data_IF_308762268116
#
_entry.id   IF_308762268116
#
_cell.length_a   1.000
_cell.length_b   1.000
_cell.length_c   1.000
_cell.angle_alpha   90.00
_cell.angle_beta   90.00
_cell.angle_gamma   90.00
#
_symmetry.space_group_name_H-M   'P 1'
#
loop_
_entity.id
_entity.type
_entity.pdbx_description
1 polymer ?
#
# COMPACT_ATOMS: atom_id res chain seq x y z
N UNK A 1 -6.66 27.41 16.23
CA UNK A 1 -6.28 25.92 15.15
C UNK A 1 -6.98 26.15 14.38
N UNK A 2 -6.38 25.59 12.70
CA UNK A 2 -6.67 25.53 11.20
C UNK A 2 -7.05 24.70 11.17
N UNK A 3 -8.50 24.83 10.63
CA UNK A 3 -9.32 23.47 9.96
C UNK A 3 -8.59 23.47 8.70
N UNK A 4 -8.13 22.07 8.24
CA UNK A 4 -7.84 21.80 7.21
C UNK A 4 -8.75 21.15 5.95
N UNK A 5 -10.04 21.26 6.39
CA UNK A 5 -11.19 20.62 6.15
C UNK A 5 -10.95 19.41 5.30
N UNK A 6 -10.44 18.00 5.71
CA UNK A 6 -10.56 16.77 5.06
C UNK A 6 -12.24 16.51 4.97
N UNK A 7 -11.92 15.76 3.53
CA UNK A 7 -12.51 14.84 3.25
C UNK A 7 -13.52 14.25 4.00
N UNK A 8 -14.35 13.46 3.70
CA UNK A 8 -14.78 11.36 3.73
C UNK A 8 -14.36 11.04 2.20
N UNK A 9 -13.46 10.17 2.47
CA UNK A 9 -13.36 9.34 1.12
C UNK A 9 -13.56 7.39 0.95
N UNK A 10 -14.36 6.97 -0.11
CA UNK A 10 -14.10 5.72 -0.45
C UNK A 10 -12.99 5.26 -0.99
N UNK A 11 -12.78 4.07 -0.28
CA UNK A 11 -11.02 3.34 -0.50
C UNK A 11 -12.00 1.58 -0.84
N UNK A 12 -11.52 1.49 -2.41
CA UNK A 12 -11.76 0.46 -2.63
C UNK A 12 -10.65 -0.55 -2.84
N UNK A 13 -11.49 -1.94 -2.43
CA UNK A 13 -10.46 -3.05 -2.29
C UNK A 13 -10.91 -4.06 -3.35
N UNK A 14 -9.99 -4.79 -4.11
CA UNK A 14 -10.55 -6.01 -4.60
C UNK A 14 -9.34 -6.87 -4.58
N UNK A 15 -9.39 -8.28 -4.44
CA UNK A 15 -8.73 -9.26 -4.29
C UNK A 15 -9.22 -10.76 -5.12
N UNK A 16 -7.80 -11.38 -5.08
CA UNK A 16 -8.20 -12.98 -5.65
C UNK A 16 -7.09 -13.81 -5.08
N UNK A 17 -7.64 -14.84 -4.17
CA UNK A 17 -6.99 -16.18 -3.90
C UNK A 17 -7.32 -16.92 -4.95
N UNK A 18 -6.44 -17.96 -4.51
CA UNK A 18 -6.23 -19.43 -5.78
C UNK A 18 -4.85 -20.27 -4.82
N UNK A 19 -6.12 -21.29 -5.07
CA UNK A 19 -5.13 -22.71 -4.52
C UNK A 19 -5.02 -23.64 -5.69
N UNK A 20 -4.05 -23.83 -6.30
CA UNK A 20 -3.89 -24.20 -7.77
C UNK A 20 -3.27 -25.85 -7.26
N UNK A 21 -2.56 -26.01 -6.24
CA UNK A 21 -2.01 -27.20 -5.29
C UNK A 21 -2.60 -27.22 -3.47
N UNK A 22 -2.68 -28.10 -3.38
CA UNK A 22 -2.96 -28.08 -1.93
C UNK A 22 -1.58 -27.51 -0.92
N UNK A 23 -0.29 -27.24 -1.73
CA UNK A 23 1.09 -26.52 -0.93
C UNK A 23 1.29 -25.45 -1.49
N UNK A 24 0.46 -24.77 -2.31
CA UNK A 24 0.46 -23.54 -3.00
C UNK A 24 -0.88 -22.57 -2.67
N UNK A 25 -0.54 -20.99 -2.20
CA UNK A 25 -1.80 -20.36 -2.13
C UNK A 25 -1.06 -18.94 -2.71
N UNK A 26 -1.87 -18.50 -3.80
CA UNK A 26 -1.34 -17.20 -4.39
C UNK A 26 -2.92 -16.14 -4.11
N UNK A 27 -2.35 -14.80 -3.69
CA UNK A 27 -2.87 -13.75 -3.76
C UNK A 27 -2.47 -12.66 -4.41
N UNK A 28 -3.32 -12.20 -5.05
CA UNK A 28 -3.41 -10.46 -5.66
C UNK A 28 -4.38 -9.85 -5.59
N UNK A 29 -3.99 -8.49 -5.43
CA UNK A 29 -5.30 -7.43 -4.98
C UNK A 29 -4.61 -6.09 -5.53
N UNK A 30 -5.71 -4.86 -5.76
CA UNK A 30 -5.57 -3.92 -6.01
C UNK A 30 -6.62 -2.98 -5.11
N UNK A 31 -6.14 -1.87 -4.45
CA UNK A 31 -6.94 -0.79 -3.74
C UNK A 31 -6.38 0.17 -4.28
N UNK A 32 -7.27 1.08 -4.59
CA UNK A 32 -7.63 2.66 -4.98
C UNK A 32 -7.74 3.11 -3.68
N UNK A 33 -7.03 4.26 -3.00
CA UNK A 33 -6.87 5.46 -2.10
C UNK A 33 -6.98 6.78 -2.29
N UNK A 34 -8.01 7.28 -2.46
CA UNK A 34 -8.25 8.73 -2.83
C UNK A 34 -7.53 9.67 -1.47
N UNK A 35 -7.29 10.73 -1.75
CA UNK A 35 -6.40 11.41 -0.39
C UNK A 35 -7.92 11.95 0.08
N UNK A 36 -7.62 12.36 1.68
CA UNK A 36 -9.01 13.12 2.15
C UNK A 36 -8.28 14.72 2.43
N UNK A 37 -7.08 14.70 2.07
CA UNK A 37 -6.15 16.05 2.27
C UNK A 37 -6.51 16.68 1.54
N UNK A 38 -7.25 18.20 1.58
CA UNK A 38 -7.27 19.29 0.75
C UNK A 38 -5.76 19.69 -0.40
N UNK A 39 -6.12 20.27 -1.35
CA UNK A 39 -5.01 20.86 -1.93
C UNK A 39 -4.10 21.51 -1.28
N UNK A 40 -3.15 21.22 -0.73
CA UNK A 40 -2.04 22.06 -0.10
C UNK A 40 -2.18 23.13 -0.64
N UNK A 41 -1.67 24.20 0.46
CA UNK A 41 -1.72 25.67 0.15
C UNK A 41 -0.95 26.23 0.50
N UNK A 42 -0.48 28.37 0.75
CA UNK A 42 1.36 28.23 1.50
C UNK A 42 1.02 27.91 3.18
N UNK A 43 -0.05 27.76 3.84
CA UNK A 43 -0.59 27.59 5.47
C UNK A 43 0.13 26.01 5.65
N UNK A 44 -0.25 24.95 4.72
CA UNK A 44 0.07 23.93 4.86
C UNK A 44 0.60 22.45 3.97
N UNK A 45 1.85 22.17 4.33
CA UNK A 45 2.51 21.48 3.33
C UNK A 45 2.05 20.09 3.71
N UNK A 46 0.68 19.48 3.29
CA UNK A 46 0.69 17.90 3.77
C UNK A 46 0.34 17.43 2.29
N UNK A 47 1.70 16.58 1.88
CA UNK A 47 1.67 15.89 0.89
C UNK A 47 1.18 14.69 0.45
N UNK A 48 0.05 14.45 0.57
CA UNK A 48 -0.72 13.02 0.05
C UNK A 48 -1.65 13.24 -0.74
N UNK A 49 -0.93 11.97 -1.62
CA UNK A 49 -1.61 12.06 -2.88
C UNK A 49 -2.78 10.73 -3.12
N UNK A 50 -3.64 10.94 -4.77
CA UNK A 50 -4.06 9.40 -4.50
C UNK A 50 -3.22 8.26 -4.72
N UNK A 51 -3.63 7.26 -4.39
CA UNK A 51 -2.82 5.99 -4.22
C UNK A 51 -3.67 4.88 -4.98
N UNK A 52 -2.59 3.94 -5.85
CA UNK A 52 -2.68 2.91 -6.25
C UNK A 52 -2.02 1.75 -5.72
N UNK A 53 -2.24 1.29 -5.22
CA UNK A 53 -1.70 -0.09 -4.69
C UNK A 53 -1.90 -1.11 -4.88
N UNK A 54 -0.68 -1.79 -5.38
CA UNK A 54 -1.07 -3.16 -6.09
C UNK A 54 0.00 -4.61 -5.23
N UNK A 55 -0.81 -5.80 -5.18
CA UNK A 55 -0.36 -6.51 -3.95
C UNK A 55 -0.17 -7.86 -4.71
N UNK A 56 1.00 -8.66 -4.41
CA UNK A 56 0.73 -9.94 -5.22
C UNK A 56 1.40 -10.78 -3.93
N UNK A 57 1.00 -12.19 -3.50
CA UNK A 57 1.57 -12.99 -2.56
C UNK A 57 1.47 -14.56 -2.36
N UNK A 58 2.63 -14.96 -2.45
CA UNK A 58 2.34 -16.81 -2.64
C UNK A 58 2.77 -17.33 -0.71
N UNK A 59 2.39 -18.26 -0.54
CA UNK A 59 2.25 -18.71 0.75
C UNK A 59 2.81 -20.68 -0.10
N UNK A 60 3.36 -20.89 0.71
CA UNK A 60 4.22 -22.75 0.69
C UNK A 60 3.68 -23.58 1.75
N UNK A 61 2.97 -24.37 1.82
CA UNK A 61 2.66 -25.29 3.04
C UNK A 61 3.44 -26.51 2.86
N UNK A 62 5.00 -27.01 3.75
CA UNK A 62 5.49 -27.84 3.84
C UNK A 62 4.26 -28.93 4.58
N UNK A 63 3.89 -29.29 3.74
CA UNK A 63 3.30 -31.09 4.39
C UNK A 63 4.26 -32.27 5.07
N UNK A 64 3.73 -32.56 6.04
CA UNK A 64 4.79 -33.60 6.88
C UNK A 64 5.56 -34.95 6.11
N UNK A 65 6.78 -34.22 5.50
CA UNK A 65 7.30 -35.15 4.30
C UNK A 65 8.11 -36.14 4.89
N UNK A 66 8.46 -35.90 6.00
CA UNK A 66 9.60 -36.54 6.90
C UNK A 66 9.12 -37.54 8.17
N UNK A 67 7.55 -37.06 8.71
CA UNK A 67 6.75 -37.75 9.66
C UNK A 67 7.89 -37.75 11.05
N UNK A 68 8.42 -36.89 10.95
CA UNK A 68 8.95 -36.14 11.78
C UNK A 68 8.50 -34.83 13.29
N UNK A 69 7.71 -34.19 12.34
CA UNK A 69 6.36 -33.46 13.02
C UNK A 69 5.49 -33.35 12.02
N UNK A 70 4.06 -33.78 13.09
CA UNK A 70 2.85 -33.67 12.84
C UNK A 70 1.92 -32.56 11.63
N UNK A 71 2.58 -31.13 12.12
CA UNK A 71 1.66 -29.96 11.93
C UNK A 71 3.03 -29.61 10.95
N UNK A 72 1.75 -29.00 9.88
CA UNK A 72 2.27 -27.99 8.94
C UNK A 72 2.53 -26.78 9.29
N UNK A 73 4.04 -26.81 8.34
CA UNK A 73 4.54 -25.20 8.50
C UNK A 73 4.50 -24.36 6.89
N UNK A 74 4.29 -23.17 7.03
CA UNK A 74 3.83 -22.57 5.82
C UNK A 74 4.41 -21.19 6.08
N UNK A 75 5.37 -20.91 4.87
CA UNK A 75 6.27 -20.34 4.45
C UNK A 75 5.46 -18.85 3.70
N UNK A 76 5.24 -18.06 3.69
CA UNK A 76 4.44 -16.71 3.20
C UNK A 76 5.55 -15.74 2.99
N UNK A 77 5.39 -14.83 1.47
CA UNK A 77 5.93 -13.76 0.48
C UNK A 77 5.02 -12.99 0.19
N UNK A 78 5.23 -11.79 0.71
CA UNK A 78 3.97 -10.82 0.02
C UNK A 78 5.15 -9.35 -0.32
N UNK A 79 4.75 -9.11 -1.83
CA UNK A 79 5.03 -7.63 -2.50
C UNK A 79 3.66 -6.90 -2.48
N UNK A 80 4.21 -5.84 -2.30
CA UNK A 80 3.13 -4.42 -2.57
C UNK A 80 4.34 -3.46 -3.43
N UNK A 81 3.33 -2.89 -4.19
CA UNK A 81 3.71 -1.39 -4.74
C UNK A 81 2.38 -0.78 -4.68
N UNK A 82 2.83 0.86 -3.77
CA UNK A 82 2.28 1.77 -3.90
C UNK A 82 2.11 3.19 -4.54
N UNK A 83 1.85 3.40 -5.73
CA UNK A 83 2.18 4.28 -7.01
C UNK A 83 1.15 5.46 -6.03
N UNK A 84 2.19 6.33 -5.78
CA UNK A 84 1.18 7.72 -5.25
C UNK A 84 1.04 8.95 -6.59
N UNK A 85 -0.29 8.84 -7.04
CA UNK A 85 -0.50 10.32 -8.12
C UNK A 85 0.22 11.43 -7.79
N UNK A 86 0.59 12.20 -9.09
CA UNK A 86 1.08 13.15 -9.23
C UNK A 86 0.47 14.52 -8.58
N UNK A 87 0.86 15.03 -7.47
CA UNK A 87 0.37 15.98 -6.60
C UNK A 87 0.80 16.75 -6.92
N UNK A 88 0.11 18.53 -7.61
CA UNK A 88 0.76 19.59 -8.23
C UNK A 88 0.20 20.35 -6.93
N UNK A 89 1.38 20.60 -6.29
CA UNK A 89 1.18 21.86 -5.33
C UNK A 89 1.51 23.58 -5.81
N UNK A 90 0.58 24.27 -6.21
CA UNK A 90 0.69 25.71 -6.76
C UNK A 90 0.68 26.78 -5.34
N UNK A 91 1.70 27.27 -5.17
CA UNK A 91 1.88 28.64 -4.00
C UNK A 91 1.85 29.73 -4.79
N UNK A 92 1.62 30.80 -3.81
CA UNK A 92 1.58 32.05 -4.13
C UNK A 92 2.63 32.99 -4.60
N UNK A 93 2.84 33.73 -5.79
CA UNK A 93 4.12 34.01 -6.03
C UNK A 93 4.35 35.09 -5.12
N UNK A 94 5.42 35.66 -4.69
CA UNK A 94 6.14 36.64 -3.80
C UNK A 94 7.35 36.58 -3.15
N UNK A 95 7.77 37.14 -2.33
CA UNK A 95 9.27 37.81 -1.69
C UNK A 95 8.83 36.16 -0.12
N UNK A 96 8.07 36.19 0.11
CA UNK A 96 7.26 35.00 1.11
C UNK A 96 7.64 33.48 0.74
N UNK A 97 7.77 32.97 -0.58
CA UNK A 97 7.47 31.82 -1.00
C UNK A 97 8.89 31.60 -1.42
N UNK A 98 10.15 31.06 -1.08
CA UNK A 98 11.30 30.46 -1.86
C UNK A 98 11.12 29.60 -2.66
N UNK A 99 10.36 28.63 -2.47
CA UNK A 99 10.20 27.21 -2.78
C UNK A 99 9.60 27.31 -4.31
N UNK A 100 8.77 27.84 -4.24
CA UNK A 100 7.53 27.73 -5.96
C UNK A 100 6.57 26.69 -5.45
N UNK A 101 5.94 26.69 -6.71
CA UNK A 101 5.25 25.56 -7.14
C UNK A 101 6.40 24.05 -7.49
N UNK A 102 5.31 23.15 -7.33
CA UNK A 102 6.23 21.50 -7.51
C UNK A 102 5.19 20.90 -7.73
N UNK A 103 5.79 19.30 -8.00
CA UNK A 103 4.75 18.42 -8.08
C UNK A 103 5.53 17.23 -7.00
N UNK A 104 4.81 16.09 -6.63
CA UNK A 104 5.20 15.50 -5.86
C UNK A 104 4.25 13.89 -6.24
N UNK A 105 4.80 12.90 -6.51
CA UNK A 105 4.60 11.52 -6.69
C UNK A 105 5.38 10.44 -6.38
N UNK A 106 5.26 9.66 -6.59
CA UNK A 106 6.34 8.46 -6.56
C UNK A 106 5.92 6.72 -5.79
N UNK A 107 6.79 5.97 -5.40
CA UNK A 107 6.18 4.63 -5.58
C UNK A 107 6.94 3.96 -4.26
N UNK A 108 6.23 3.62 -3.38
CA UNK A 108 6.54 2.69 -1.92
C UNK A 108 6.61 1.27 -2.14
N UNK A 109 7.30 0.64 -1.93
CA UNK A 109 7.83 -0.68 -2.20
C UNK A 109 7.32 -1.48 -0.80
N UNK A 110 7.23 -2.36 -0.74
CA UNK A 110 7.34 -3.26 0.61
C UNK A 110 7.17 -5.14 0.14
N UNK A 111 8.15 -5.17 0.88
CA UNK A 111 8.25 -6.79 0.48
C UNK A 111 8.34 -7.36 2.68
N UNK A 112 7.62 -8.32 2.62
CA UNK A 112 7.13 -8.94 3.54
C UNK A 112 7.52 -10.98 3.54
N UNK A 113 8.03 -11.12 4.53
CA UNK A 113 7.94 -12.85 4.69
C UNK A 113 7.39 -12.95 6.13
N UNK A 114 6.54 -14.11 5.75
CA UNK A 114 5.46 -14.76 7.04
C UNK A 114 6.03 -16.53 7.18
N UNK A 115 5.82 -16.90 8.74
CA UNK A 115 5.80 -18.10 9.12
C UNK A 115 4.64 -17.88 10.00
N UNK A 116 3.95 -19.12 9.51
CA UNK A 116 2.68 -19.93 10.23
C UNK A 116 2.88 -21.61 10.43
N UNK A 117 2.61 -21.86 11.90
CA UNK A 117 2.68 -22.94 12.26
C UNK A 117 1.29 -23.62 12.92
N UNK A 118 1.11 -24.72 12.51
CA UNK A 118 -0.70 -25.15 12.79
C UNK A 118 -0.23 -25.86 14.64
N UNK A 119 -0.72 -25.09 15.25
CA UNK A 119 -0.16 -25.83 17.27
C UNK A 119 -1.33 -27.18 16.83
#
# INVERSE_FOLDING_TARGET
DVDLQFRDVPVVRVGLEQSPHPQWHLRAGYTWRPTPAPVPTQAFNHIDSDAHVFGVGASFTFQDPLEIRRNPVSVELVYQATVLEDLRVEKAAGAADPVGSYTAGGAIHSVGIGFRHAL
#
